data_IF_138305297509
#
_entry.id   IF_138305297509
#
_cell.length_a   1.000
_cell.length_b   1.000
_cell.length_c   1.000
_cell.angle_alpha   90.00
_cell.angle_beta   90.00
_cell.angle_gamma   90.00
#
_symmetry.space_group_name_H-M   'P 1'
#
loop_
_entity.id
_entity.type
_entity.pdbx_description
1 polymer ?
#
# COMPACT_ATOMS: atom_id res chain seq x y z
N UNK A 1 55.79 53.30 18.57
CA UNK A 1 55.37 53.12 17.28
C UNK A 1 54.13 51.75 18.05
N UNK A 2 53.23 51.77 17.09
CA UNK A 2 51.85 51.23 17.44
C UNK A 2 51.89 49.70 15.96
N UNK A 3 51.81 48.64 16.48
CA UNK A 3 51.01 47.83 15.71
C UNK A 3 49.27 47.67 15.86
N UNK A 4 48.92 48.50 15.01
CA UNK A 4 47.81 47.89 14.98
C UNK A 4 47.88 46.60 13.59
N UNK A 5 46.62 45.86 13.51
CA UNK A 5 46.27 44.78 12.60
C UNK A 5 45.94 43.71 13.08
N UNK A 6 44.49 43.79 13.53
CA UNK A 6 43.50 42.82 12.55
C UNK A 6 43.17 41.70 13.45
N UNK A 7 42.58 41.38 14.12
CA UNK A 7 41.61 40.20 14.49
C UNK A 7 40.20 40.11 14.65
N UNK A 8 39.25 40.78 13.60
CA UNK A 8 37.61 41.08 13.76
C UNK A 8 37.41 40.31 12.28
N UNK A 9 36.21 38.76 12.53
CA UNK A 9 34.88 38.67 12.21
C UNK A 9 35.86 37.23 11.07
N UNK A 10 34.94 35.95 11.99
CA UNK A 10 34.61 35.14 11.70
C UNK A 10 33.11 34.65 12.95
N UNK A 11 31.92 35.62 12.94
CA UNK A 11 30.89 34.93 13.03
C UNK A 11 29.06 35.24 12.82
N UNK A 12 28.83 35.27 11.36
CA UNK A 12 28.05 36.12 10.65
C UNK A 12 27.73 35.02 9.14
N UNK A 13 28.42 33.58 9.64
CA UNK A 13 28.09 32.93 8.14
C UNK A 13 27.76 31.78 8.48
N UNK A 14 27.73 31.00 9.49
CA UNK A 14 27.30 29.86 10.26
C UNK A 14 25.77 30.14 10.77
N UNK A 15 25.19 31.22 10.38
CA UNK A 15 23.42 31.30 11.04
C UNK A 15 22.60 31.53 9.94
N UNK A 16 23.14 31.23 9.15
CA UNK A 16 22.33 31.66 7.26
C UNK A 16 21.36 30.14 6.84
N UNK A 17 21.97 29.00 7.40
CA UNK A 17 21.86 27.68 6.80
C UNK A 17 20.55 27.41 7.77
N UNK A 18 20.51 27.90 8.93
CA UNK A 18 19.89 27.08 10.18
C UNK A 18 18.11 27.60 10.24
N UNK A 19 17.85 29.06 9.29
CA UNK A 19 16.54 29.06 9.16
C UNK A 19 16.14 28.88 7.80
N UNK A 20 16.64 28.44 6.91
CA UNK A 20 16.35 27.91 5.38
C UNK A 20 15.81 26.55 5.71
N UNK A 21 15.85 26.02 6.87
CA UNK A 21 15.42 24.77 6.85
C UNK A 21 13.89 24.65 7.68
N UNK A 22 13.31 25.86 8.09
CA UNK A 22 11.95 25.72 8.87
C UNK A 22 11.19 26.36 7.99
N UNK A 23 10.84 26.04 6.56
CA UNK A 23 10.00 25.66 5.85
C UNK A 23 10.19 24.58 4.86
N UNK A 24 10.29 23.45 5.73
CA UNK A 24 10.32 22.07 5.11
C UNK A 24 8.58 21.91 4.97
N UNK A 25 8.00 21.50 4.02
CA UNK A 25 6.77 20.97 3.17
C UNK A 25 6.52 20.75 4.43
N UNK A 26 5.13 21.20 4.20
CA UNK A 26 4.10 20.05 4.47
C UNK A 26 4.27 18.70 4.25
N UNK A 27 4.89 17.82 4.79
CA UNK A 27 5.13 16.51 4.88
C UNK A 27 3.57 15.80 4.34
N UNK A 28 3.33 15.53 3.35
CA UNK A 28 2.51 14.74 2.91
C UNK A 28 2.92 13.45 3.83
N UNK A 29 1.42 13.39 4.41
CA UNK A 29 1.06 12.22 5.00
C UNK A 29 1.34 10.70 4.00
N UNK A 30 1.49 10.67 2.86
CA UNK A 30 0.96 9.89 1.99
C UNK A 30 2.43 9.66 0.73
N UNK A 31 3.19 8.98 0.29
CA UNK A 31 4.06 9.46 -0.09
C UNK A 31 4.12 8.07 -1.97
N UNK A 32 3.77 9.19 -3.02
CA UNK A 32 3.65 7.85 -4.46
C UNK A 32 4.86 7.20 -4.37
N UNK A 33 4.38 5.74 -4.68
CA UNK A 33 5.37 4.41 -5.50
C UNK A 33 5.74 5.23 -6.87
N UNK A 34 6.96 5.45 -7.44
CA UNK A 34 7.29 6.09 -8.22
C UNK A 34 8.09 4.87 -9.54
N UNK A 35 8.18 3.20 -8.72
CA UNK A 35 8.96 2.12 -9.71
C UNK A 35 8.14 1.17 -8.48
N UNK A 36 8.55 -0.15 -8.82
CA UNK A 36 8.28 -1.67 -8.65
C UNK A 36 9.31 -2.23 -9.08
N UNK A 37 10.26 -2.83 -8.37
CA UNK A 37 11.18 -3.71 -8.88
C UNK A 37 10.59 -5.02 -8.16
N UNK A 38 10.67 -6.42 -9.00
CA UNK A 38 9.76 -7.53 -9.27
C UNK A 38 11.06 -8.54 -8.76
N UNK A 39 11.24 -9.32 -8.20
CA UNK A 39 11.74 -10.64 -7.88
C UNK A 39 12.01 -11.74 -8.99
N UNK A 40 11.87 -12.62 -8.58
CA UNK A 40 12.26 -13.81 -9.39
C UNK A 40 10.40 -14.83 -9.44
N UNK A 41 10.20 -15.19 -10.58
CA UNK A 41 8.45 -15.65 -10.60
C UNK A 41 8.80 -16.81 -10.09
N UNK A 42 7.51 -16.71 -8.80
CA UNK A 42 7.56 -18.45 -8.73
C UNK A 42 6.28 -18.96 -9.14
N UNK A 43 6.76 -20.68 -9.50
CA UNK A 43 5.46 -21.60 -10.20
C UNK A 43 5.44 -22.71 -9.28
N UNK A 44 3.64 -22.86 -9.50
CA UNK A 44 3.58 -23.97 -8.24
C UNK A 44 2.22 -24.38 -9.44
N UNK A 45 1.57 -25.69 -8.71
CA UNK A 45 0.95 -26.22 -9.63
C UNK A 45 -0.56 -25.32 -9.72
N UNK A 46 -1.01 -25.45 -11.04
CA UNK A 46 -1.79 -25.01 -11.75
C UNK A 46 -3.52 -25.44 -11.03
N UNK A 47 -4.45 -24.12 -10.73
CA UNK A 47 -5.68 -24.95 -10.10
C UNK A 47 -6.83 -24.60 -10.49
N UNK A 48 -7.51 -25.49 -10.85
CA UNK A 48 -9.10 -24.92 -11.34
C UNK A 48 -10.46 -24.86 -10.28
N UNK A 49 -10.79 -24.16 -9.77
CA UNK A 49 -11.92 -23.83 -9.35
C UNK A 49 -13.36 -23.32 -10.12
N UNK A 50 -14.25 -23.33 -10.32
CA UNK A 50 -15.43 -22.81 -11.02
C UNK A 50 -14.45 -23.07 -12.28
N UNK A 51 -14.99 -21.68 -12.89
CA UNK A 51 -14.53 -21.37 -14.34
C UNK A 51 -13.50 -19.79 -14.07
N UNK A 52 -12.52 -20.39 -13.45
CA UNK A 52 -11.21 -19.90 -13.24
C UNK A 52 -10.48 -21.02 -12.85
N UNK A 53 -9.07 -20.99 -13.87
CA UNK A 53 -7.85 -21.87 -13.81
C UNK A 53 -6.79 -20.61 -13.67
N UNK A 54 -6.40 -20.96 -12.11
CA UNK A 54 -4.98 -20.27 -11.47
C UNK A 54 -3.49 -20.96 -12.02
N UNK A 55 -3.18 -20.23 -12.48
CA UNK A 55 -1.66 -20.70 -13.02
C UNK A 55 -1.04 -20.89 -11.72
N UNK A 56 -0.91 -20.02 -10.38
CA UNK A 56 -0.44 -19.97 -9.47
C UNK A 56 1.21 -19.51 -9.87
N UNK A 57 1.23 -19.01 -11.30
CA UNK A 57 2.77 -18.36 -11.39
C UNK A 57 2.57 -17.03 -11.15
N UNK A 58 3.29 -16.31 -9.92
CA UNK A 58 3.33 -14.87 -9.74
C UNK A 58 4.98 -14.19 -8.94
N UNK A 59 4.66 -13.04 -9.30
CA UNK A 59 6.52 -12.27 -8.68
C UNK A 59 6.09 -11.30 -7.82
N UNK A 60 6.96 -11.90 -6.69
CA UNK A 60 6.82 -11.08 -6.24
C UNK A 60 7.53 -9.69 -5.73
N UNK A 61 6.87 -8.71 -5.48
CA UNK A 61 7.35 -7.60 -4.80
C UNK A 61 8.33 -7.17 -4.04
N UNK A 62 9.91 -6.75 -4.53
CA UNK A 62 11.20 -6.94 -3.50
C UNK A 62 10.70 -5.78 -3.64
N UNK A 63 10.83 -4.65 -3.90
CA UNK A 63 11.41 -2.93 -3.58
C UNK A 63 10.20 -2.44 -4.39
N UNK A 64 9.95 -1.39 -3.90
CA UNK A 64 9.47 0.02 -4.63
C UNK A 64 10.08 0.73 -4.12
N UNK A 65 10.19 1.83 -5.24
CA UNK A 65 10.63 3.58 -5.14
C UNK A 65 10.16 4.63 -4.72
N UNK A 66 10.43 5.27 -4.23
CA UNK A 66 9.38 6.60 -4.01
C UNK A 66 10.50 7.85 -3.47
N UNK A 67 10.09 8.85 -2.93
CA UNK A 67 10.38 10.01 -2.95
C UNK A 67 11.04 10.31 -1.75
N UNK A 68 10.66 9.36 -0.95
CA UNK A 68 11.30 9.12 0.57
C UNK A 68 12.71 7.97 0.22
N UNK A 69 12.79 7.02 -0.66
CA UNK A 69 13.78 6.10 -0.89
C UNK A 69 13.28 5.15 -1.19
N UNK A 70 14.04 3.86 -1.43
CA UNK A 70 13.63 2.66 -1.78
C UNK A 70 13.30 1.80 -0.40
N UNK A 71 12.32 0.89 -0.49
CA UNK A 71 11.80 0.27 0.60
C UNK A 71 11.44 -1.68 0.36
N UNK A 72 12.07 -2.25 1.16
CA UNK A 72 11.33 -3.94 0.68
C UNK A 72 10.51 -4.04 1.86
N UNK A 73 10.12 -5.35 1.37
CA UNK A 73 9.06 -6.06 2.26
C UNK A 73 9.53 -7.04 2.89
N UNK A 74 10.24 -6.74 3.88
CA UNK A 74 10.69 -7.81 5.24
C UNK A 74 10.14 -7.37 6.65
N UNK A 75 9.41 -6.88 6.38
CA UNK A 75 8.21 -6.37 7.94
C UNK A 75 7.29 -7.92 8.24
N UNK A 76 6.72 -8.31 8.91
CA UNK A 76 5.68 -9.26 9.08
C UNK A 76 4.84 -9.35 8.27
N UNK A 77 4.20 -9.98 7.45
CA UNK A 77 2.97 -10.25 6.79
C UNK A 77 1.62 -10.43 7.84
N UNK A 78 0.60 -9.96 7.63
CA UNK A 78 -0.68 -9.76 8.35
C UNK A 78 -1.04 -11.68 8.54
N UNK A 79 -1.29 -11.76 9.48
CA UNK A 79 -1.78 -13.17 10.23
C UNK A 79 -3.34 -13.88 9.38
N UNK A 80 -3.94 -12.08 9.37
CA UNK A 80 -5.48 -12.42 8.90
C UNK A 80 -6.24 -11.67 8.20
N UNK A 81 -6.50 -11.61 6.79
CA UNK A 81 -7.55 -10.06 6.37
C UNK A 81 -9.03 -10.96 6.83
N UNK A 82 -9.98 -9.83 7.06
CA UNK A 82 -11.07 -9.70 7.84
C UNK A 82 -12.27 -8.70 6.64
N UNK A 83 -13.13 -9.04 6.01
CA UNK A 83 -13.66 -8.18 5.74
C UNK A 83 -15.37 -8.14 6.45
N UNK A 84 -15.51 -6.93 6.44
CA UNK A 84 -16.61 -6.67 7.42
C UNK A 84 -17.94 -6.10 6.93
N UNK A 85 -18.88 -6.65 7.54
CA UNK A 85 -20.23 -6.40 6.43
C UNK A 85 -20.39 -7.08 5.18
N UNK A 86 -19.80 -7.71 4.81
CA UNK A 86 -20.02 -8.62 3.28
C UNK A 86 -20.81 -9.57 3.50
N UNK A 87 -21.55 -9.78 4.60
CA UNK A 87 -22.56 -10.97 4.53
C UNK A 87 -23.63 -10.83 5.70
N UNK A 88 -23.77 -9.30 5.79
CA UNK A 88 -25.06 -9.12 6.37
C UNK A 88 -26.65 -9.18 6.20
N UNK A 89 -27.66 -9.47 6.64
CA UNK A 89 -28.92 -9.66 5.94
C UNK A 89 -29.26 -8.14 5.08
N UNK A 90 -30.27 -8.82 4.20
CA UNK A 90 -30.40 -7.03 3.66
C UNK A 90 -28.90 -6.83 2.56
N UNK A 91 -27.84 -7.76 2.73
CA UNK A 91 -26.65 -7.16 1.85
C UNK A 91 -26.19 -8.41 0.61
N UNK A 92 -26.72 -7.69 -0.75
CA UNK A 92 -25.98 -8.50 -1.62
C UNK A 92 -24.73 -8.67 -1.32
N UNK A 93 -24.92 -10.84 -0.75
CA UNK A 93 -23.82 -11.03 -0.66
C UNK A 93 -22.76 -11.37 -1.87
N UNK A 94 -22.39 -10.18 -1.87
CA UNK A 94 -21.31 -10.66 -3.92
C UNK A 94 -19.95 -9.85 -3.24
N UNK A 95 -18.70 -10.58 -4.22
CA UNK A 95 -17.52 -10.37 -3.95
C UNK A 95 -16.93 -10.07 -5.42
N UNK A 96 -16.31 -9.19 -5.43
CA UNK A 96 -15.71 -8.83 -6.56
C UNK A 96 -14.32 -9.10 -7.03
N UNK A 97 -13.49 -9.31 -7.53
CA UNK A 97 -12.38 -9.53 -7.30
C UNK A 97 -11.86 -9.55 -8.99
N UNK A 98 -10.66 -8.68 -9.27
CA UNK A 98 -10.14 -8.36 -10.49
C UNK A 98 -9.08 -9.65 -10.98
N UNK A 99 -8.53 -10.30 -11.78
CA UNK A 99 -7.20 -10.89 -12.26
C UNK A 99 -6.60 -10.86 -13.64
N UNK A 100 -5.03 -10.15 -13.21
CA UNK A 100 -4.47 -10.18 -14.56
C UNK A 100 -4.71 -12.03 -15.22
N UNK A 101 -5.05 -11.93 -16.45
CA UNK A 101 -5.26 -13.39 -17.37
C UNK A 101 -4.13 -13.62 -18.54
N UNK A 102 -4.20 -14.91 -18.18
CA UNK A 102 -3.00 -15.61 -19.79
C UNK A 102 -3.96 -15.47 -20.71
N UNK A 103 -5.11 -15.87 -20.80
CA UNK A 103 -6.36 -16.56 -21.84
C UNK A 103 -7.91 -16.41 -21.54
N UNK A 104 -8.38 -16.37 -22.31
CA UNK A 104 -10.00 -16.60 -22.11
C UNK A 104 -10.29 -17.64 -22.70
N UNK A 105 -11.04 -18.81 -22.39
CA UNK A 105 -11.63 -19.88 -23.38
C UNK A 105 -13.39 -19.71 -23.13
N UNK A 106 -13.92 -20.94 -24.22
CA UNK A 106 -15.16 -20.96 -23.93
C UNK A 106 -16.15 -21.49 -22.44
N UNK A 107 -16.08 -20.21 -22.02
CA UNK A 107 -16.50 -20.45 -20.33
C UNK A 107 -15.36 -20.24 -18.63
N UNK A 108 -14.33 -20.45 -19.33
CA UNK A 108 -13.35 -20.70 -18.28
C UNK A 108 -12.17 -19.91 -18.73
N UNK A 109 -11.61 -18.86 -17.60
CA UNK A 109 -10.50 -18.18 -17.83
C UNK A 109 -9.84 -18.66 -17.20
N UNK A 110 -7.98 -18.12 -17.55
CA UNK A 110 -6.99 -18.83 -16.84
C UNK A 110 -6.20 -17.38 -16.68
N UNK A 111 -5.77 -17.10 -15.66
CA UNK A 111 -5.19 -16.36 -14.77
C UNK A 111 -3.96 -16.54 -14.22
N UNK A 112 -3.36 -15.63 -14.05
CA UNK A 112 -1.56 -15.72 -13.26
C UNK A 112 -1.57 -15.18 -11.88
N UNK A 113 -2.93 -15.04 -11.31
CA UNK A 113 -2.87 -15.04 -9.84
C UNK A 113 -2.77 -16.35 -9.09
N UNK A 114 -2.43 -16.05 -7.65
CA UNK A 114 -2.53 -17.35 -6.66
C UNK A 114 -4.16 -17.58 -6.18
N UNK A 115 -4.18 -19.00 -6.39
CA UNK A 115 -5.42 -19.40 -6.03
C UNK A 115 -5.18 -20.28 -5.53
N UNK A 116 -5.68 -21.46 -3.98
CA UNK A 116 -6.03 -22.45 -3.73
C UNK A 116 -6.85 -23.43 -3.85
N UNK A 117 -7.61 -24.45 -3.48
CA UNK A 117 -8.41 -25.41 -3.39
C UNK A 117 -10.27 -24.45 -3.26
N UNK A 118 -9.83 -23.85 -2.45
CA UNK A 118 -11.42 -22.51 -1.61
C UNK A 118 -10.36 -20.96 -1.62
N UNK A 119 -10.67 -20.96 -2.57
CA UNK A 119 -9.97 -19.14 -2.67
C UNK A 119 -10.96 -18.57 -1.82
N UNK A 120 -10.39 -17.09 -1.08
CA UNK A 120 -11.01 -16.09 -0.59
C UNK A 120 -10.99 -15.48 -0.63
N UNK A 121 -11.56 -14.09 -0.38
CA UNK A 121 -11.07 -12.82 -0.47
C UNK A 121 -9.75 -12.47 0.65
N UNK A 122 -9.55 -13.60 2.15
CA UNK A 122 -8.97 -12.77 2.42
C UNK A 122 -7.20 -13.23 2.42
N UNK A 123 -7.49 -14.29 1.36
CA UNK A 123 -6.36 -14.86 0.66
C UNK A 123 -6.08 -14.22 -0.37
N UNK A 124 -6.59 -13.73 -1.38
CA UNK A 124 -6.48 -12.29 -2.69
C UNK A 124 -5.49 -11.71 -1.73
N UNK A 125 -5.98 -10.85 -0.68
CA UNK A 125 -5.31 -9.78 0.04
C UNK A 125 -4.29 -10.20 0.57
N UNK A 126 -3.80 -11.35 0.89
CA UNK A 126 -2.84 -11.60 1.81
C UNK A 126 -1.51 -12.35 0.84
N UNK A 127 -2.02 -12.60 -0.66
CA UNK A 127 -1.03 -13.40 -1.49
C UNK A 127 -0.14 -12.11 -1.56
N UNK A 128 -0.21 -10.88 -1.54
CA UNK A 128 1.70 -9.83 -1.67
C UNK A 128 1.56 -9.93 -3.13
N UNK A 129 -0.07 -10.06 -4.47
CA UNK A 129 0.67 -10.10 -5.44
C UNK A 129 -0.52 -9.14 -5.91
N UNK A 130 0.55 -8.89 -7.08
CA UNK A 130 -0.19 -7.60 -8.35
C UNK A 130 -0.58 -8.13 -9.84
N UNK A 131 -0.75 -9.31 -9.05
CA UNK A 131 -1.71 -10.25 -10.37
C UNK A 131 -3.31 -10.54 -10.44
N UNK A 132 -3.59 -10.06 -8.98
CA UNK A 132 -4.74 -9.96 -8.47
C UNK A 132 -5.31 -8.83 -7.65
N UNK A 133 -6.88 -8.74 -7.38
CA UNK A 133 -7.04 -7.55 -6.24
C UNK A 133 -8.78 -7.31 -6.44
N UNK A 134 -8.82 -6.65 -5.02
CA UNK A 134 -11.14 -6.68 -5.07
C UNK A 134 -11.20 -5.09 -5.97
N UNK A 135 -12.10 -5.61 -6.79
CA UNK A 135 -13.06 -4.59 -7.71
C UNK A 135 -13.74 -3.66 -6.49
N UNK A 136 -13.80 -2.49 -6.26
CA UNK A 136 -14.88 -1.78 -5.73
C UNK A 136 -15.24 -2.18 -4.12
N UNK A 137 -14.35 -2.78 -3.78
CA UNK A 137 -15.28 -3.10 -2.26
C UNK A 137 -16.04 -2.70 -1.58
N UNK A 138 -15.96 -1.46 -1.33
CA UNK A 138 -16.35 -0.45 -0.83
C UNK A 138 -17.78 0.52 -1.44
N UNK A 139 -17.63 -0.21 -2.94
CA UNK A 139 -19.56 -0.02 -3.22
C UNK A 139 -20.72 -0.32 -2.81
N UNK A 140 -21.28 0.54 -2.09
CA UNK A 140 -22.70 0.02 -1.41
C UNK A 140 -23.81 0.41 -1.96
N UNK A 141 -24.87 -0.45 -2.15
CA UNK A 141 -26.19 -0.06 -2.53
C UNK A 141 -26.85 -1.36 -3.14
N UNK A 142 -28.05 -1.39 -3.09
CA UNK A 142 -29.36 -2.55 -3.38
C UNK A 142 -29.51 -2.57 -4.93
N UNK A 143 -29.43 -2.50 -5.91
CA UNK A 143 -29.83 -2.48 -7.22
C UNK A 143 -28.45 -2.76 -7.81
N UNK A 144 -26.93 -3.20 -7.80
CA UNK A 144 -26.25 -3.55 -8.53
C UNK A 144 -25.32 -4.98 -8.19
N UNK A 145 -25.40 -5.97 -8.62
CA UNK A 145 -24.80 -7.47 -8.27
C UNK A 145 -23.28 -6.91 -8.36
N UNK A 146 -22.97 -5.37 -8.95
CA UNK A 146 -21.47 -5.30 -9.32
C UNK A 146 -21.12 -4.94 -6.96
N UNK A 147 -22.36 -4.34 -6.53
CA UNK A 147 -21.61 -3.80 -5.16
C UNK A 147 -21.13 -4.93 -3.97
N UNK A 148 -20.08 -4.53 -3.36
CA UNK A 148 -19.84 -5.73 -2.74
C UNK A 148 -20.34 -5.42 -1.04
N UNK A 149 -20.61 -4.09 -0.95
CA UNK A 149 -20.88 -3.70 0.14
C UNK A 149 -20.04 -3.98 1.72
N UNK A 150 -18.87 -3.86 1.40
CA UNK A 150 -18.27 -4.53 2.49
C UNK A 150 -17.86 -2.74 2.99
N UNK A 151 -17.65 -2.50 4.09
CA UNK A 151 -17.42 -1.13 4.98
C UNK A 151 -16.16 -1.11 5.57
N UNK A 152 -15.39 -1.76 5.41
CA UNK A 152 -14.32 -2.23 6.39
C UNK A 152 -13.27 -3.53 5.92
N UNK A 153 -12.34 -3.32 5.86
CA UNK A 153 -11.01 -4.32 5.52
C UNK A 153 -10.34 -4.10 6.44
N UNK A 154 -9.56 -5.52 7.41
CA UNK A 154 -9.18 -5.47 8.64
C UNK A 154 -7.73 -6.63 8.42
N UNK A 155 -6.54 -5.89 8.55
CA UNK A 155 -5.47 -6.52 8.57
C UNK A 155 -4.80 -7.12 9.53
N UNK A 156 -4.62 -7.78 10.11
CA UNK A 156 -4.41 -8.38 11.69
C UNK A 156 -3.11 -9.21 11.64
N UNK A 157 -2.08 -8.54 12.55
CA UNK A 157 -0.97 -9.07 12.97
C UNK A 157 -1.29 -9.74 14.44
N UNK A 158 -1.55 -11.60 14.56
CA UNK A 158 -1.46 -11.98 15.64
C UNK A 158 -0.49 -11.60 16.30
N UNK A 159 -0.93 -11.70 18.00
CA UNK A 159 0.32 -11.32 19.09
C UNK A 159 0.62 -9.49 19.12
N UNK A 160 0.41 -9.08 18.15
CA UNK A 160 0.59 -7.55 17.94
C UNK A 160 1.79 -7.18 16.94
N UNK A 161 2.51 -6.74 16.64
CA UNK A 161 3.63 -5.82 16.22
C UNK A 161 4.06 -4.75 16.94
N UNK A 162 5.43 -4.23 17.32
CA UNK A 162 5.91 -2.95 17.66
C UNK A 162 6.68 -2.70 16.59
N UNK A 163 6.30 -1.16 16.43
CA UNK A 163 6.63 -0.38 15.14
C UNK A 163 7.98 0.20 15.34
N UNK A 164 8.84 -0.47 14.37
CA UNK A 164 10.40 0.41 14.14
C UNK A 164 10.31 1.56 12.96
N UNK A 165 11.43 2.29 13.19
CA UNK A 165 11.27 3.11 12.40
C UNK A 165 11.22 3.16 10.82
N UNK A 166 10.39 3.76 10.46
CA UNK A 166 10.44 3.90 8.93
C UNK A 166 9.61 2.89 8.07
N UNK A 167 8.76 2.17 9.27
CA UNK A 167 7.73 1.20 9.01
C UNK A 167 6.39 2.01 8.46
N UNK A 168 5.94 1.03 7.17
CA UNK A 168 5.43 1.54 6.13
C UNK A 168 4.27 0.80 5.77
N UNK A 169 3.04 0.57 4.81
CA UNK A 169 2.48 -0.40 4.16
C UNK A 169 2.02 0.44 3.02
N UNK A 170 2.06 -0.42 1.82
CA UNK A 170 2.09 0.34 0.87
C UNK A 170 1.29 -0.72 -0.07
N UNK A 171 -0.03 0.23 -0.90
CA UNK A 171 -1.39 -0.19 -1.60
C UNK A 171 -0.83 0.51 -2.74
N UNK A 172 -1.54 -0.16 -4.04
CA UNK A 172 -2.11 -0.21 -5.00
C UNK A 172 -2.58 -0.21 -5.53
N UNK A 173 -3.16 0.46 -6.90
CA UNK A 173 -5.08 0.80 -6.67
C UNK A 173 -5.10 0.31 -8.83
N UNK A 174 -6.11 0.29 -9.27
CA UNK A 174 -5.82 -0.06 -10.60
C UNK A 174 -6.51 0.87 -11.31
N UNK A 175 -6.46 1.49 -12.17
CA UNK A 175 -7.09 2.43 -12.65
C UNK A 175 -6.98 2.94 -13.86
N UNK A 176 -8.05 3.55 -14.58
CA UNK A 176 -8.22 4.01 -16.10
C UNK A 176 -7.42 4.90 -16.35
N UNK A 177 -6.67 5.07 -17.19
CA UNK A 177 -6.25 5.85 -18.01
C UNK A 177 -6.17 7.47 -17.80
N UNK A 178 -5.38 8.52 -16.92
CA UNK A 178 -5.75 9.61 -16.82
C UNK A 178 -6.84 9.91 -15.45
N UNK A 179 -7.11 9.03 -14.42
CA UNK A 179 -7.59 8.78 -13.14
C UNK A 179 -6.52 7.70 -12.56
N UNK A 180 -5.98 9.11 -11.28
CA UNK A 180 -5.16 8.71 -10.56
C UNK A 180 -5.39 8.01 -9.34
N UNK A 181 -5.97 7.08 -9.62
CA UNK A 181 -6.66 7.02 -7.93
C UNK A 181 -7.76 7.01 -7.05
N UNK A 182 -8.51 6.36 -6.98
CA UNK A 182 -9.92 6.78 -5.98
C UNK A 182 -9.24 7.30 -3.92
N UNK A 183 -10.22 7.71 -3.04
CA UNK A 183 -9.97 8.05 -2.51
C UNK A 183 -10.45 6.85 -1.32
N UNK A 184 -9.28 6.79 -0.28
CA UNK A 184 -10.25 5.56 1.03
C UNK A 184 -9.38 6.32 1.83
N UNK A 185 -9.79 5.80 3.20
CA UNK A 185 -9.45 5.87 4.94
C UNK A 185 -8.65 4.47 5.10
N UNK A 186 -7.64 5.10 5.98
CA UNK A 186 -7.08 3.65 6.48
C UNK A 186 -6.78 4.44 8.44
N UNK A 187 -6.77 3.43 8.75
CA UNK A 187 -6.48 3.82 10.21
C UNK A 187 -5.76 2.47 11.20
N UNK A 188 -4.82 3.16 11.90
CA UNK A 188 -3.96 1.78 12.28
C UNK A 188 -4.67 1.59 13.94
N UNK A 189 -4.90 0.14 14.17
CA UNK A 189 -5.57 -0.24 15.52
C UNK A 189 -4.48 -0.99 16.87
N UNK A 190 -4.47 -0.29 18.04
CA UNK A 190 -3.67 -0.54 19.16
C UNK A 190 -4.45 -1.48 20.03
N UNK A 191 -5.09 -2.04 19.72
CA UNK A 191 -6.38 -2.74 20.91
C UNK A 191 -7.57 -3.57 19.71
N UNK A 192 -7.22 -5.24 20.13
CA UNK A 192 -8.07 -6.09 20.09
C UNK A 192 -9.08 -6.75 20.98
N UNK A 193 -10.48 -7.32 20.54
CA UNK A 193 -11.45 -7.94 21.22
C UNK A 193 -12.14 -8.77 20.63
N UNK A 194 -13.52 -8.39 21.33
CA UNK A 194 -15.15 -8.75 20.53
C UNK A 194 -15.71 -7.64 20.25
N UNK A 195 -15.64 -7.47 18.77
CA UNK A 195 -16.67 -6.15 18.50
C UNK A 195 -17.71 -6.82 17.63
N UNK A 196 -19.48 -6.54 17.35
CA UNK A 196 -20.67 -6.99 16.82
C UNK A 196 -20.48 -8.28 16.71
N UNK A 197 -19.86 -9.18 18.24
CA UNK A 197 -19.95 -10.59 18.00
C UNK A 197 -19.08 -11.35 17.16
N UNK A 198 -17.65 -10.15 16.88
CA UNK A 198 -16.56 -10.96 16.51
C UNK A 198 -15.67 -10.46 17.12
N UNK A 199 -14.59 -11.75 17.23
CA UNK A 199 -13.44 -12.11 18.08
C UNK A 199 -12.38 -11.17 17.23
N UNK A 200 -10.90 -10.86 17.89
CA UNK A 200 -10.25 -10.25 17.35
C UNK A 200 -10.51 -9.16 16.71
N UNK A 201 -11.41 -8.67 16.78
CA UNK A 201 -11.49 -7.20 16.43
C UNK A 201 -11.53 -6.15 16.68
N UNK A 202 -10.84 -4.86 16.15
CA UNK A 202 -10.27 -3.83 16.68
C UNK A 202 -10.96 -3.33 17.45
N UNK A 203 -10.91 -2.85 18.60
CA UNK A 203 -11.40 -2.05 20.19
C UNK A 203 -11.06 -0.71 20.43
N UNK A 204 -9.87 -0.26 19.72
CA UNK A 204 -9.21 0.91 19.71
C UNK A 204 -8.40 1.24 18.39
N UNK A 205 -8.38 2.68 17.82
CA UNK A 205 -7.66 2.94 16.70
C UNK A 205 -7.24 4.33 17.20
N UNK A 206 -5.75 3.95 16.47
CA UNK A 206 -4.62 5.32 17.47
C UNK A 206 -5.00 6.58 16.59
N UNK A 207 -5.77 6.99 15.84
CA UNK A 207 -6.42 8.16 14.96
C UNK A 207 -8.09 7.77 14.66
N UNK A 208 -8.51 8.78 14.11
CA UNK A 208 -9.97 9.05 13.44
C UNK A 208 -9.59 8.53 11.77
N UNK A 209 -8.12 7.80 11.65
CA UNK A 209 -7.70 7.49 10.44
C UNK A 209 -7.52 8.76 9.52
N UNK A 210 -6.75 8.32 8.34
CA UNK A 210 -5.87 9.54 7.90
C UNK A 210 -6.98 8.83 6.16
N UNK A 211 -7.06 9.89 5.71
CA UNK A 211 -7.75 10.26 4.47
C UNK A 211 -6.76 10.16 3.23
N UNK A 212 -6.94 9.06 2.55
CA UNK A 212 -5.78 9.49 1.57
C UNK A 212 -6.72 9.67 0.26
N UNK A 213 -6.36 10.79 -0.02
CA UNK A 213 -7.18 11.74 -1.13
C UNK A 213 -7.13 10.95 -1.94
N UNK A 214 -8.19 11.43 -3.23
CA UNK A 214 -8.40 10.27 -4.85
C UNK A 214 -7.30 11.73 -5.31
N UNK A 215 -6.68 11.44 -6.46
CA UNK A 215 -5.77 11.46 -7.16
C UNK A 215 -3.84 11.95 -6.29
N UNK A 216 -3.85 11.22 -5.75
CA UNK A 216 -2.64 11.40 -4.33
C UNK A 216 -1.63 9.74 -5.34
N UNK A 217 -2.31 9.23 -5.82
CA UNK A 217 -1.24 8.14 -6.35
C UNK A 217 -0.26 8.48 -7.63
N UNK A 218 0.71 8.34 -7.20
CA UNK A 218 1.86 8.75 -8.18
C UNK A 218 1.93 8.82 -9.97
N UNK A 219 2.30 8.38 -10.99
CA UNK A 219 2.07 7.76 -12.35
C UNK A 219 1.96 6.45 -12.26
N UNK A 220 1.53 6.21 -13.14
CA UNK A 220 1.95 4.67 -13.14
C UNK A 220 2.81 3.63 -13.36
N UNK A 221 2.97 2.74 -12.68
CA UNK A 221 4.14 2.15 -12.22
C UNK A 221 3.61 0.73 -12.97
N UNK A 222 5.12 0.00 -13.74
CA UNK A 222 4.77 -1.47 -14.41
C UNK A 222 3.73 -2.23 -13.22
N UNK A 223 3.55 -3.82 -14.12
CA UNK A 223 2.72 -4.24 -13.17
C UNK A 223 3.98 -5.55 -13.53
N UNK A 224 3.77 -6.51 -12.92
CA UNK A 224 4.87 -8.22 -13.43
C UNK A 224 4.57 -8.45 -14.58
N UNK A 225 3.21 -8.69 -15.35
CA UNK A 225 3.40 -8.58 -16.61
C UNK A 225 3.74 -7.62 -18.12
N UNK A 226 4.08 -6.29 -16.75
CA UNK A 226 4.86 -5.00 -17.69
C UNK A 226 3.36 -4.44 -17.82
N UNK A 227 3.75 -3.59 -18.96
CA UNK A 227 2.47 -2.39 -19.26
C UNK A 227 1.75 -1.96 -19.84
N UNK A 228 1.29 -3.74 -20.39
CA UNK A 228 0.25 -4.17 -21.22
C UNK A 228 -0.34 -5.14 -20.84
N UNK A 229 -0.72 -5.34 -19.22
CA UNK A 229 -1.21 -5.99 -18.58
C UNK A 229 -2.52 -6.52 -18.94
N UNK A 230 -3.26 -7.35 -19.00
CA UNK A 230 -4.71 -7.03 -19.20
C UNK A 230 -5.55 -8.27 -18.04
N UNK A 231 -6.84 -7.45 -17.64
CA UNK A 231 -7.79 -8.14 -16.54
C UNK A 231 -8.83 -8.65 -17.14
N UNK A 232 -9.76 -9.25 -16.13
CA UNK A 232 -10.91 -10.02 -15.84
C UNK A 232 -11.36 -9.54 -14.78
N UNK A 233 -12.47 -9.73 -14.88
CA UNK A 233 -13.24 -9.65 -13.19
C UNK A 233 -14.04 -10.62 -12.91
N UNK A 234 -13.86 -11.36 -12.15
CA UNK A 234 -14.81 -11.82 -11.76
C UNK A 234 -15.89 -12.03 -10.19
N UNK A 235 -17.24 -11.96 -10.04
CA UNK A 235 -18.38 -11.36 -9.43
C UNK A 235 -18.69 -13.01 -8.98
N UNK A 236 -18.59 -13.14 -7.80
CA UNK A 236 -19.12 -14.40 -6.67
C UNK A 236 -20.54 -13.90 -5.85
N UNK A 237 -21.00 -14.66 -5.62
CA UNK A 237 -22.45 -14.43 -5.23
C UNK A 237 -22.37 -15.18 -3.48
N UNK A 238 -21.35 -15.53 -2.92
CA UNK A 238 -21.19 -15.73 -1.73
C UNK A 238 -20.17 -15.42 -1.28
N UNK A 239 -20.37 -13.93 -0.86
CA UNK A 239 -19.41 -13.46 -0.15
C UNK A 239 -17.67 -14.02 0.05
N UNK A 240 -17.35 -13.98 1.11
CA UNK A 240 -16.05 -14.48 0.62
C UNK A 240 -15.02 -15.41 0.45
N UNK A 241 -16.54 -16.51 -0.10
CA UNK A 241 -15.91 -17.88 -0.69
C UNK A 241 -16.25 -17.55 -2.42
N UNK A 242 -14.85 -17.45 -2.70
CA UNK A 242 -14.92 -17.77 -4.27
C UNK A 242 -14.60 -18.55 -5.17
N UNK A 243 -15.24 -19.75 -4.55
CA UNK A 243 -14.97 -21.39 -5.05
C UNK A 243 -16.45 -21.49 -5.80
N UNK A 244 -17.47 -20.16 -5.89
CA UNK A 244 -18.79 -20.91 -6.19
C UNK A 244 -19.07 -20.11 -7.99
N UNK A 245 -20.12 -20.83 -8.35
CA UNK A 245 -20.43 -19.56 -9.53
C UNK A 245 -20.11 -18.45 -9.88
N UNK A 246 -19.43 -18.11 -10.83
CA UNK A 246 -18.87 -16.91 -11.08
C UNK A 246 -19.47 -16.25 -11.98
N UNK A 247 -19.49 -14.80 -12.23
CA UNK A 247 -19.83 -14.51 -13.62
C UNK A 247 -18.32 -13.38 -13.75
N UNK A 248 -17.85 -14.10 -15.24
CA UNK A 248 -16.91 -13.16 -15.43
C UNK A 248 -16.99 -12.09 -16.88
N UNK A 249 -16.38 -11.08 -16.90
CA UNK A 249 -16.12 -10.49 -17.76
C UNK A 249 -15.21 -9.32 -18.11
N UNK A 250 -14.88 -9.62 -18.99
CA UNK A 250 -13.42 -8.88 -19.15
C UNK A 250 -13.03 -7.67 -18.73
N UNK A 251 -12.25 -6.68 -18.21
CA UNK A 251 -12.58 -5.34 -17.20
C UNK A 251 -11.83 -4.07 -18.59
N UNK A 252 -10.58 -4.54 -19.43
CA UNK A 252 -9.79 -3.70 -20.20
C UNK A 252 -10.09 -4.02 -21.90
N UNK A 253 -9.84 -3.30 -22.48
CA UNK A 253 -9.40 -3.69 -24.29
C UNK A 253 -8.03 -3.86 -24.67
N UNK A 254 -7.42 -3.60 -23.99
CA UNK A 254 -6.03 -3.28 -24.25
C UNK A 254 -5.76 -3.82 -26.00
N UNK A 255 -5.96 -3.00 -26.87
CA UNK A 255 -5.60 -2.88 -28.12
C UNK A 255 -4.05 -2.76 -28.78
N UNK A 256 -3.29 -2.69 -27.82
CA UNK A 256 -1.76 -2.38 -28.21
C UNK A 256 -1.74 -0.53 -28.50
N UNK A 257 -2.64 0.35 -28.29
CA UNK A 257 -2.93 1.69 -28.01
C UNK A 257 -3.25 2.07 -27.17
N UNK A 258 -2.93 2.92 -26.04
CA UNK A 258 -3.08 3.68 -25.14
C UNK A 258 -4.92 4.17 -25.34
N UNK A 259 -5.81 3.68 -24.66
CA UNK A 259 -7.02 4.07 -24.49
C UNK A 259 -7.35 4.36 -23.41
N UNK A 260 -8.76 4.84 -22.98
CA UNK A 260 -9.26 5.52 -22.03
C UNK A 260 -9.63 4.91 -20.88
N UNK A 261 -9.66 3.03 -21.45
CA UNK A 261 -10.23 1.95 -21.39
C UNK A 261 -8.98 1.19 -20.57
N UNK A 262 -7.82 1.15 -20.65
CA UNK A 262 -6.64 0.47 -20.53
C UNK A 262 -6.56 1.14 -19.03
N UNK A 263 -6.21 0.24 -18.49
CA UNK A 263 -5.70 -0.33 -17.32
C UNK A 263 -4.53 -0.04 -16.49
N UNK A 264 -4.21 0.81 -15.64
CA UNK A 264 -2.49 1.11 -14.75
C UNK A 264 -2.69 1.10 -13.63
N UNK A 265 -1.43 0.44 -12.98
CA UNK A 265 -1.16 0.24 -11.56
C UNK A 265 -0.65 1.25 -10.98
N UNK A 266 -1.41 1.95 -10.22
CA UNK A 266 -0.85 2.76 -9.59
C UNK A 266 -0.53 2.90 -8.04
N UNK A 267 0.60 3.26 -7.54
CA UNK A 267 0.47 2.90 -5.73
C UNK A 267 0.92 3.82 -4.83
N UNK A 268 0.92 3.94 -3.93
CA UNK A 268 0.66 4.84 -2.47
C UNK A 268 1.64 3.86 -1.19
N UNK A 269 2.43 4.75 -0.44
CA UNK A 269 3.34 4.71 0.40
C UNK A 269 2.55 5.25 1.56
N UNK A 270 2.38 4.59 3.01
CA UNK A 270 2.14 5.25 3.63
C UNK A 270 2.83 5.17 5.34
N UNK A 271 3.60 5.80 6.03
CA UNK A 271 4.32 5.24 6.81
C UNK A 271 3.30 5.04 8.43
N UNK A 272 3.36 4.51 9.24
CA UNK A 272 3.53 4.40 10.06
C UNK A 272 3.13 5.91 11.21
N UNK A 273 3.88 6.45 11.38
CA UNK A 273 3.68 7.56 11.93
C UNK A 273 2.94 8.37 11.30
N UNK A 274 2.31 8.25 9.97
CA UNK A 274 1.48 9.33 9.03
C UNK A 274 -0.10 8.65 9.98
N UNK A 275 0.14 7.63 10.37
CA UNK A 275 -1.06 7.14 11.01
C UNK A 275 -1.32 7.34 12.14
N UNK A 276 -0.23 8.12 13.17
CA UNK A 276 -0.55 8.86 14.37
C UNK A 276 0.35 7.33 15.47
N UNK A 277 0.98 6.58 14.99
CA UNK A 277 1.79 5.73 15.30
C UNK A 277 3.40 5.74 16.14
N UNK A 278 4.01 6.02 17.08
CA UNK A 278 5.55 5.91 17.19
C UNK A 278 6.00 4.76 16.84
N UNK A 279 7.29 5.42 16.87
CA UNK A 279 8.54 3.63 17.13
C UNK A 279 8.45 3.32 18.75
N UNK A 280 8.38 2.33 19.24
CA UNK A 280 7.91 1.51 19.99
C UNK A 280 6.45 0.82 20.65
N UNK A 281 5.59 1.77 19.41
CA UNK A 281 4.43 1.52 19.96
C UNK A 281 3.72 0.06 19.23
N UNK A 282 3.03 -0.47 20.18
CA UNK A 282 2.52 -2.14 19.72
C UNK A 282 0.90 -1.68 18.64
N UNK A 283 0.70 -1.87 18.03
CA UNK A 283 -0.07 -2.66 16.58
C UNK A 283 -0.60 -4.12 16.71
N UNK A 284 -1.87 -3.97 16.15
CA UNK A 284 -2.79 -5.19 16.15
C UNK A 284 -3.03 -4.95 14.68
N UNK A 285 -2.73 -4.13 13.83
CA UNK A 285 -2.99 -4.08 12.53
C UNK A 285 -3.38 -2.92 11.90
N UNK A 286 -4.12 -2.75 11.01
CA UNK A 286 -4.40 -1.48 10.39
C UNK A 286 -6.37 -2.00 9.60
N UNK A 287 -7.00 -0.87 9.48
CA UNK A 287 -8.25 -1.08 8.70
C UNK A 287 -8.11 -0.04 7.49
N UNK A 288 -8.74 -0.74 6.14
CA UNK A 288 -9.16 0.30 5.48
C UNK A 288 -10.55 0.10 5.47
N UNK A 289 -11.09 1.44 4.37
CA UNK A 289 -12.58 2.41 4.88
C UNK A 289 -12.56 2.51 3.71
N UNK A 290 -13.81 2.90 3.26
CA UNK A 290 -14.26 3.58 2.42
C UNK A 290 -14.14 5.29 2.64
N UNK A 291 -13.85 6.12 1.50
CA UNK A 291 -13.37 7.86 1.82
C UNK A 291 -14.12 8.70 2.64
N UNK A 292 -15.43 7.96 2.10
CA UNK A 292 -16.52 8.78 2.89
C UNK A 292 -17.31 8.37 4.57
N UNK A 293 -16.01 7.45 5.03
CA UNK A 293 -16.48 7.55 6.41
C UNK A 293 -16.54 8.87 7.28
N UNK A 294 -17.19 8.74 8.36
CA UNK A 294 -17.56 10.57 8.56
C UNK A 294 -16.59 10.22 9.92
N UNK A 295 -16.03 9.94 10.45
CA UNK A 295 -15.34 9.74 12.16
C UNK A 295 -14.84 10.68 11.88
N UNK A 296 -15.55 10.79 13.72
CA UNK A 296 -14.98 12.36 14.81
C UNK A 296 -13.97 11.93 15.62
N UNK A 297 -14.30 10.73 15.94
CA UNK A 297 -13.32 10.30 17.00
C UNK A 297 -13.05 9.19 16.77
N UNK A 298 -11.71 8.57 17.18
CA UNK A 298 -11.31 7.01 16.75
C UNK A 298 -12.45 5.86 17.33
N UNK A 299 -12.92 6.20 18.15
CA UNK A 299 -14.15 5.43 18.96
C UNK A 299 -15.01 4.82 17.92
N UNK A 300 -15.28 6.50 16.76
CA UNK A 300 -16.59 5.94 15.67
C UNK A 300 -15.98 5.09 15.11
N UNK A 301 -14.86 4.40 14.84
CA UNK A 301 -14.38 3.68 13.61
C UNK A 301 -14.68 2.29 14.32
N UNK A 302 -14.72 1.98 15.79
CA UNK A 302 -15.04 0.51 16.36
C UNK A 302 -16.04 -0.58 15.53
N UNK A 303 -17.10 0.27 15.56
CA UNK A 303 -18.34 -0.17 14.82
C UNK A 303 -18.42 -0.07 13.71
N UNK A 304 -18.54 -0.93 12.90
CA UNK A 304 -18.98 -1.04 11.29
C UNK A 304 -20.04 -1.33 10.78
N UNK A 305 -20.89 -1.49 12.24
CA UNK A 305 -22.24 -1.46 11.28
C UNK A 305 -22.81 -0.10 12.04
N UNK A 306 -22.39 0.82 12.58
CA UNK A 306 -23.01 2.59 12.68
C UNK A 306 -23.42 2.95 11.28
N UNK A 307 -24.52 3.20 10.67
CA UNK A 307 -24.69 3.56 9.47
C UNK A 307 -23.98 5.29 9.27
N UNK A 308 -24.69 5.90 10.56
CA UNK A 308 -23.68 7.39 10.90
C UNK A 308 -22.25 7.37 10.02
N UNK A 309 -21.49 6.54 10.29
CA UNK A 309 -20.17 6.64 10.23
C UNK A 309 -19.44 5.99 8.98
N UNK A 310 -20.35 4.59 9.01
CA UNK A 310 -20.19 4.20 7.73
C UNK A 310 -21.41 4.12 6.65
N UNK A 311 -20.88 4.76 5.84
CA UNK A 311 -22.38 5.25 4.71
C UNK A 311 -22.61 3.51 3.98
N UNK A 312 -23.79 3.61 4.02
CA UNK A 312 -24.59 2.13 3.07
C UNK A 312 -24.81 2.55 2.18
N UNK A 313 -24.53 3.69 1.61
CA UNK A 313 -24.43 3.88 -0.12
C UNK A 313 -23.71 4.61 -0.15
N UNK A 314 -22.44 4.62 0.07
CA UNK A 314 -21.08 4.61 -0.53
C UNK A 314 -21.38 4.72 -2.04
N UNK A 315 -21.00 5.54 -3.26
CA UNK A 315 -20.84 5.90 -4.50
C UNK A 315 -20.10 5.28 -5.11
N UNK A 316 -20.45 4.25 -5.92
CA UNK A 316 -19.31 3.45 -6.67
C UNK A 316 -18.56 4.35 -7.81
N UNK A 317 -18.85 5.43 -7.63
CA UNK A 317 -18.33 6.34 -9.14
C UNK A 317 -17.32 7.48 -8.09
N UNK A 318 -17.53 7.60 -6.96
CA UNK A 318 -16.46 8.38 -5.71
C UNK A 318 -15.74 7.64 -5.27
N UNK A 319 -16.43 6.83 -3.83
CA UNK A 319 -15.72 6.48 -2.89
C UNK A 319 -15.58 5.43 -2.54
N UNK A 320 -16.57 4.85 -3.54
CA UNK A 320 -16.61 3.25 -3.42
C UNK A 320 -15.74 2.58 -4.96
N UNK A 321 -14.88 3.29 -5.59
CA UNK A 321 -14.93 2.99 -6.95
C UNK A 321 -13.29 2.33 -6.64
N UNK A 322 -12.61 2.44 -5.55
CA UNK A 322 -10.99 1.70 -5.36
C UNK A 322 -10.66 0.49 -6.19
N UNK A 323 -9.57 -0.08 -6.71
CA UNK A 323 -9.48 -0.88 -7.05
C UNK A 323 -8.49 -1.67 -6.50
N UNK A 324 -7.95 -2.40 -5.08
CA UNK A 324 -7.08 -2.93 -4.52
C UNK A 324 -6.57 -3.97 -5.11
N UNK A 325 -5.43 -3.65 -5.58
CA UNK A 325 -4.74 -5.11 -5.31
C UNK A 325 -4.39 -5.77 -4.43
N UNK A 326 -4.06 -7.28 -4.48
CA UNK A 326 -3.83 -8.05 -3.34
C UNK A 326 -3.18 -8.70 -3.02
N UNK A 327 -2.17 -6.48 -2.61
CA UNK A 327 -0.78 -6.41 -1.82
C UNK A 327 -0.90 -5.45 -0.83
N UNK A 328 -0.34 -5.39 -0.16
CA UNK A 328 -0.45 -4.24 0.93
C UNK A 328 -1.16 -4.74 2.56
N UNK A 329 -0.50 -6.54 2.49
CA UNK A 329 -0.87 -7.12 4.00
C UNK A 329 0.33 -7.03 4.88
N UNK A 330 1.47 -6.67 3.97
CA UNK A 330 2.87 -6.81 4.84
C UNK A 330 3.56 -5.53 4.98
N UNK A 331 4.76 -5.35 6.13
CA UNK A 331 5.01 -4.21 6.42
C UNK A 331 6.14 -3.97 5.68
N UNK A 332 6.49 -3.01 4.92
CA UNK A 332 7.60 -2.72 4.11
C UNK A 332 8.66 -1.49 5.07
N UNK A 333 9.86 -1.63 4.90
CA UNK A 333 10.72 -0.93 5.45
C UNK A 333 11.84 -0.19 4.48
N UNK A 334 12.10 1.12 4.98
CA UNK A 334 13.40 1.62 4.04
C UNK A 334 14.75 0.52 3.69
N UNK A 335 15.48 0.23 2.61
CA UNK A 335 16.45 -0.12 2.27
C UNK A 335 17.60 0.50 2.59
N UNK A 336 18.16 0.29 3.96
CA UNK A 336 19.65 1.41 4.42
C UNK A 336 20.43 1.55 3.37
N UNK A 337 20.41 2.57 3.00
CA UNK A 337 21.66 2.93 2.10
C UNK A 337 23.05 2.87 2.38
N UNK A 338 23.61 2.02 1.56
CA UNK A 338 25.05 1.45 1.59
C UNK A 338 25.66 2.38 2.48
N UNK A 339 26.14 2.66 3.47
CA UNK A 339 26.78 3.91 4.20
C UNK A 339 27.70 4.68 3.67
N UNK A 340 27.11 5.81 2.74
CA UNK A 340 27.56 6.78 2.02
C UNK A 340 28.04 7.73 2.74
N UNK A 341 27.30 8.23 3.84
CA UNK A 341 28.04 8.95 4.78
C UNK A 341 29.20 8.29 5.37
N UNK A 342 29.29 6.94 5.83
CA UNK A 342 30.33 6.14 6.55
C UNK A 342 31.33 6.60 5.40
N UNK A 343 31.35 5.65 4.06
CA UNK A 343 32.22 6.07 2.90
C UNK A 343 33.10 7.69 2.62
N UNK A 344 31.97 8.77 2.68
CA UNK A 344 32.52 10.13 2.53
C UNK A 344 33.06 10.53 3.70
N UNK A 345 33.04 10.12 4.89
CA UNK A 345 33.69 10.54 6.16
C UNK A 345 35.05 9.64 6.18
N UNK A 346 35.13 8.09 6.19
CA UNK A 346 36.14 7.82 5.45
C UNK A 346 37.40 7.98 4.39
N UNK A 347 36.78 8.49 3.31
CA UNK A 347 37.24 9.37 2.77
C UNK A 347 37.74 10.48 2.61
N UNK A 348 36.81 11.65 3.75
CA UNK A 348 37.61 12.74 3.65
C UNK A 348 38.48 12.69 5.25
N UNK A 349 38.61 11.62 6.11
CA UNK A 349 39.28 11.24 6.94
C UNK A 349 40.40 10.58 6.46
N UNK A 350 40.63 10.15 5.19
CA UNK A 350 41.90 9.41 4.66
C UNK A 350 42.51 10.91 3.94
N UNK A 351 41.43 11.64 3.35
CA UNK A 351 42.43 12.87 2.12
C UNK A 351 42.97 13.95 3.32
N UNK A 352 42.49 13.96 4.84
CA UNK A 352 42.69 14.78 5.21
C UNK A 352 44.86 14.55 6.09
N UNK A 353 44.42 12.47 6.46
CA UNK A 353 45.68 12.45 6.38
C UNK A 353 46.98 12.43 5.65
N UNK A 354 46.41 12.53 4.69
CA UNK A 354 47.22 12.29 3.33
C UNK A 354 47.78 14.12 3.21
N UNK A 355 46.75 14.71 2.88
CA UNK A 355 47.20 16.10 3.11
C UNK A 355 48.23 16.30 4.28
N UNK A 356 48.12 16.09 5.35
CA UNK A 356 48.61 16.46 6.90
C UNK A 356 50.50 15.50 6.54
N UNK A 357 50.38 14.68 6.02
CA UNK A 357 51.43 13.76 5.72
C UNK A 357 52.61 14.36 4.85
N UNK A 358 51.63 14.77 3.63
CA UNK A 358 52.64 15.92 2.47
C UNK A 358 52.93 16.93 3.05
N UNK A 359 52.48 17.46 3.64
CA UNK A 359 52.73 18.69 4.64
C UNK A 359 54.07 18.85 5.33
N UNK A 360 53.82 17.78 6.34
CA UNK A 360 54.97 17.45 7.16
C UNK A 360 56.01 17.33 6.00
N UNK A 361 55.82 16.52 5.26
CA UNK A 361 57.14 15.99 4.02
C UNK A 361 57.95 17.06 3.75
N UNK A 362 57.14 18.06 3.35
CA UNK A 362 57.93 19.16 2.34
C UNK A 362 58.46 20.32 3.40
N UNK A 363 57.89 20.08 4.86
CA UNK A 363 58.73 21.01 5.74
C UNK A 363 60.27 20.06 6.26
N UNK A 364 60.38 18.60 5.99
CA UNK A 364 61.60 18.43 6.75
C UNK A 364 62.74 18.24 5.23
N UNK A 365 62.42 18.82 4.10
CA UNK A 365 62.87 18.89 2.85
C UNK A 365 63.48 19.89 2.32
N UNK A 366 62.71 20.93 3.21
CA UNK A 366 63.34 22.68 3.14
C UNK A 366 64.09 23.01 3.94
#
# INVERSE_FOLDING_TARGET
MNPKGSCRRLSRTFLVCAVASACAARLLAQTAVTAVDYGTATDTTNRTVGNITYNNTYTPVEYISTALGTYNFNGPLASAVNFRRNTSSGNPNNSTVFYQYASTGSGTATVLGKGDSSPTLSEVMLSNDLTQGLRNPFANGSSSSLNTNMERIDFYFSGGYTVQAGDAVVFFDLENVGNFGDGFRIAAFNSVGTVNGVGNAPTAYASTGLLVAPDTFGNSVATPDGSNAKYIRSTTTNGDNLASSQSIATLDSNSGTPNSSDLYLVGILIRFTDLGLNVGDTIYGYSLMAGDVTASTSSDLVNWNNSSVYLTNTDPTTWGNMDFMGFGAQISRPVPEPSTYGALLLGAGLALFGIRRWRMHRVATA
#
